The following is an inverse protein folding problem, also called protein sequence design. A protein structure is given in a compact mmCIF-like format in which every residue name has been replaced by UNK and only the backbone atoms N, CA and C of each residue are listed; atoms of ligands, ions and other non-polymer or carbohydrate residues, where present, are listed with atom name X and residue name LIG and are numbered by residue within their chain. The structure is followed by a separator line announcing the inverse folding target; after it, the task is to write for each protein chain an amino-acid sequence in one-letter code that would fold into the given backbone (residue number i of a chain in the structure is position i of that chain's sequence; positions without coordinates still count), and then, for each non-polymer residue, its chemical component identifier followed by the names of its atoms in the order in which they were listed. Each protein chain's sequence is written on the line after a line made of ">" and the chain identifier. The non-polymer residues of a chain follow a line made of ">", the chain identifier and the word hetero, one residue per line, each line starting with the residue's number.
data_IF_723736410571
#
_entry.id   IF_723736410571
#
_cell.length_a   1.000
_cell.length_b   1.000
_cell.length_c   1.000
_cell.angle_alpha   90.00
_cell.angle_beta   90.00
_cell.angle_gamma   90.00
#
_symmetry.space_group_name_H-M   'P 1'
#
loop_
_entity.id
_entity.type
_entity.pdbx_description
1 polymer ?
#
# COMPACT_ATOMS: atom_id res chain seq x y z
N UNK A 1 6.03 -15.88 -13.65
CA UNK A 1 6.34 -14.50 -13.42
C UNK A 1 6.40 -13.69 -14.72
N UNK A 2 6.58 -14.07 -15.56
CA UNK A 2 5.94 -13.26 -17.14
C UNK A 2 4.51 -13.66 -17.91
N UNK A 3 4.29 -14.29 -16.84
CA UNK A 3 2.70 -14.73 -17.31
C UNK A 3 1.81 -13.53 -16.58
N UNK A 4 2.18 -13.57 -15.42
CA UNK A 4 1.42 -12.26 -14.11
C UNK A 4 1.54 -10.55 -15.11
N UNK A 5 2.91 -10.96 -15.41
CA UNK A 5 3.72 -9.16 -15.99
C UNK A 5 2.60 -9.03 -16.92
N UNK A 6 2.51 -10.08 -18.30
CA UNK A 6 1.53 -9.84 -19.45
C UNK A 6 0.30 -9.68 -18.88
N UNK A 7 -0.56 -10.64 -18.21
CA UNK A 7 -1.69 -10.24 -17.61
C UNK A 7 -1.92 -8.83 -17.13
N UNK A 8 -1.00 -7.94 -16.24
CA UNK A 8 -1.16 -7.08 -15.64
C UNK A 8 -0.81 -5.86 -16.77
N UNK A 9 0.04 -6.09 -17.63
CA UNK A 9 -0.07 -5.09 -18.49
C UNK A 9 -0.91 -4.96 -19.64
N UNK A 10 -1.68 -5.75 -19.72
CA UNK A 10 -2.94 -6.60 -20.58
C UNK A 10 -4.31 -5.88 -19.65
N UNK A 11 -4.12 -5.50 -18.80
CA UNK A 11 -5.17 -4.72 -17.62
C UNK A 11 -5.03 -2.97 -18.28
N UNK A 12 -5.54 -2.78 -18.96
CA UNK A 12 -5.97 -1.78 -19.76
C UNK A 12 -6.36 -0.77 -19.26
N UNK A 13 -6.07 0.00 -18.28
CA UNK A 13 -6.39 0.98 -17.02
C UNK A 13 -7.27 1.76 -17.52
N UNK A 14 -8.48 2.36 -17.14
CA UNK A 14 -9.35 3.57 -17.76
C UNK A 14 -8.66 4.94 -17.53
N UNK A 15 -8.59 5.17 -18.80
CA UNK A 15 -8.86 6.50 -18.88
C UNK A 15 -9.08 7.68 -18.30
N UNK A 16 -8.68 8.46 -17.80
CA UNK A 16 -9.29 10.04 -16.79
C UNK A 16 -10.41 10.69 -17.69
N UNK A 17 -10.41 10.58 -19.20
CA UNK A 17 -11.27 11.22 -19.67
C UNK A 17 -12.35 10.71 -20.32
N UNK A 18 -12.44 9.02 -19.71
CA UNK A 18 -13.25 8.20 -20.12
C UNK A 18 -14.93 8.43 -19.19
N UNK A 19 -14.81 8.88 -17.93
CA UNK A 19 -16.10 9.35 -17.51
C UNK A 19 -16.62 10.98 -17.65
N UNK A 20 -16.67 11.66 -18.82
CA UNK A 20 -17.25 12.55 -18.98
C UNK A 20 -16.86 13.83 -18.59
N UNK A 21 -16.62 14.68 -18.50
CA UNK A 21 -16.26 16.20 -18.34
C UNK A 21 -16.12 16.49 -16.58
N UNK A 22 -17.19 16.09 -16.19
CA UNK A 22 -17.39 16.71 -14.55
C UNK A 22 -16.49 15.57 -13.81
N UNK A 23 -16.56 14.51 -14.22
CA UNK A 23 -15.76 13.48 -13.37
C UNK A 23 -13.85 13.67 -13.89
N UNK A 24 -13.68 14.25 -14.44
CA UNK A 24 -12.37 14.55 -15.52
C UNK A 24 -11.49 15.57 -14.45
N UNK A 25 -12.64 16.44 -14.63
CA UNK A 25 -12.14 17.99 -13.88
C UNK A 25 -12.32 17.95 -12.64
N UNK A 26 -13.10 16.98 -11.68
CA UNK A 26 -12.94 16.58 -10.34
C UNK A 26 -11.60 15.91 -10.01
N UNK A 27 -11.16 14.94 -10.87
CA UNK A 27 -10.00 14.34 -10.92
C UNK A 27 -8.97 14.91 -10.85
N UNK A 28 -8.78 16.10 -11.95
CA UNK A 28 -7.59 17.10 -12.54
C UNK A 28 -7.88 17.98 -11.29
N UNK A 29 -8.63 18.28 -10.47
CA UNK A 29 -8.41 19.63 -9.26
C UNK A 29 -7.63 18.28 -8.28
N UNK A 30 -8.35 17.51 -8.26
CA UNK A 30 -7.72 16.58 -6.83
C UNK A 30 -6.34 16.17 -7.17
N UNK A 31 -6.03 16.22 -8.38
CA UNK A 31 -4.57 15.93 -8.72
C UNK A 31 -3.68 16.81 -8.37
N UNK A 32 -4.06 17.88 -9.16
CA UNK A 32 -3.60 18.98 -9.14
C UNK A 32 -3.45 19.69 -7.20
N UNK A 33 -4.11 19.41 -6.30
CA UNK A 33 -4.28 19.81 -5.07
C UNK A 33 -2.98 18.37 -4.45
N UNK A 34 -2.89 17.65 -4.49
CA UNK A 34 -1.95 16.07 -4.41
C UNK A 34 -0.59 16.74 -5.00
N UNK A 35 -0.53 17.07 -5.90
CA UNK A 35 0.58 17.38 -6.56
C UNK A 35 1.54 18.54 -5.99
N UNK A 36 0.50 19.67 -5.64
CA UNK A 36 1.08 20.73 -4.65
C UNK A 36 1.54 20.42 -3.74
N UNK A 37 0.60 19.79 -2.81
CA UNK A 37 0.80 19.36 -1.79
C UNK A 37 2.48 18.27 -1.27
N UNK A 38 2.38 17.55 -2.48
CA UNK A 38 3.68 17.03 -2.30
C UNK A 38 4.86 17.87 -3.13
N UNK A 39 4.66 18.44 -3.45
CA UNK A 39 5.81 19.83 -4.34
C UNK A 39 6.26 20.39 -2.92
N UNK A 40 5.03 21.23 -2.17
CA UNK A 40 5.47 21.97 -1.08
C UNK A 40 6.23 20.69 -0.14
N UNK A 41 5.91 19.41 0.49
CA UNK A 41 6.30 18.83 1.13
C UNK A 41 8.08 18.80 0.65
N UNK A 42 8.22 18.32 -0.73
CA UNK A 42 9.44 18.11 -0.90
C UNK A 42 10.15 19.51 -0.91
N UNK A 43 10.28 20.70 -0.79
CA UNK A 43 10.71 21.72 -0.80
C UNK A 43 11.10 22.11 0.97
N UNK A 44 9.89 21.48 1.48
CA UNK A 44 10.32 22.16 2.98
C UNK A 44 11.24 20.81 3.55
N UNK A 45 11.07 19.43 2.83
CA UNK A 45 11.88 18.58 3.05
C UNK A 45 13.23 19.11 2.40
N UNK A 46 13.81 19.58 1.55
CA UNK A 46 15.06 19.72 1.21
C UNK A 46 15.66 21.08 2.49
N UNK A 47 15.21 21.75 2.29
CA UNK A 47 14.98 22.89 3.27
C UNK A 47 15.39 22.13 4.70
N UNK A 48 14.76 21.17 5.09
CA UNK A 48 15.35 20.52 6.13
C UNK A 48 16.59 20.04 6.05
N UNK A 49 17.10 18.93 5.58
CA UNK A 49 18.33 18.46 4.56
C UNK A 49 19.13 19.17 4.82
N UNK A 50 18.95 20.96 4.15
CA UNK A 50 20.41 21.90 4.37
C UNK A 50 20.15 22.52 5.64
N UNK A 51 19.14 22.53 6.56
CA UNK A 51 19.37 22.68 7.81
C UNK A 51 20.65 21.80 8.35
N UNK A 52 20.05 20.54 8.47
CA UNK A 52 21.29 19.51 9.24
C UNK A 52 22.21 19.22 8.31
N UNK A 53 22.65 20.00 7.43
CA UNK A 53 23.94 20.10 6.87
C UNK A 53 25.32 21.17 7.47
N UNK A 54 24.06 22.02 8.04
CA UNK A 54 24.85 23.40 8.89
C UNK A 54 25.73 22.76 10.07
N UNK A 55 26.68 23.21 10.34
CA UNK A 55 27.49 22.64 11.46
C UNK A 55 26.62 23.21 13.30
N UNK A 56 26.59 22.30 13.76
CA UNK A 56 26.33 22.58 15.05
C UNK A 56 27.25 22.47 16.20
N UNK A 57 28.42 23.11 17.13
CA UNK A 57 28.85 22.23 18.23
C UNK A 57 28.99 20.88 18.89
N UNK A 58 27.50 21.03 18.96
CA UNK A 58 27.01 19.34 19.57
C UNK A 58 26.93 18.15 18.66
N UNK A 59 26.86 18.70 17.30
CA UNK A 59 26.98 17.52 16.63
C UNK A 59 27.73 16.12 16.72
N UNK A 60 28.63 16.20 17.63
CA UNK A 60 29.82 15.73 17.84
C UNK A 60 29.24 14.42 18.68
N UNK A 61 28.49 14.94 19.67
CA UNK A 61 27.01 14.03 20.67
C UNK A 61 26.47 12.82 20.38
N UNK A 62 25.96 14.10 18.72
CA UNK A 62 24.80 13.39 18.64
C UNK A 62 24.65 11.91 17.24
N UNK A 63 25.79 12.75 16.71
CA UNK A 63 26.36 11.61 15.41
C UNK A 63 27.73 10.47 15.86
N UNK A 64 27.21 9.97 16.39
CA UNK A 64 28.45 8.81 16.40
C UNK A 64 29.62 8.97 15.41
N UNK A 65 28.98 8.64 14.69
CA UNK A 65 30.05 8.54 13.20
C UNK A 65 30.97 10.13 13.19
N UNK A 66 30.21 10.93 13.44
CA UNK A 66 31.05 12.17 13.08
C UNK A 66 32.06 12.61 14.47
N UNK A 67 31.76 11.71 15.86
CA UNK A 67 32.63 11.35 16.73
C UNK A 67 34.19 10.57 16.71
N UNK A 68 34.06 9.62 15.93
CA UNK A 68 34.66 8.36 15.69
C UNK A 68 35.54 9.10 14.68
N UNK A 69 35.37 10.03 13.60
CA UNK A 69 36.20 10.38 12.75
C UNK A 69 36.80 11.73 12.96
N UNK A 70 36.32 12.41 14.08
CA UNK A 70 37.61 13.31 14.83
C UNK A 70 38.33 12.86 16.00
N UNK A 71 37.79 11.71 16.31
CA UNK A 71 39.14 11.10 17.42
C UNK A 71 39.96 10.05 16.57
N UNK A 72 39.45 9.42 15.06
CA UNK A 72 40.91 8.67 15.04
C UNK A 72 41.01 9.21 14.09
N UNK A 73 40.50 10.40 12.85
CA UNK A 73 41.30 10.58 11.66
C UNK A 73 41.06 12.53 11.39
N UNK A 74 41.78 12.85 12.89
CA UNK A 74 41.53 14.42 12.82
C UNK A 74 42.27 15.38 11.61
N UNK A 75 43.10 14.91 10.82
CA UNK A 75 43.78 14.90 9.66
C UNK A 75 42.40 15.40 8.41
N UNK A 76 41.92 14.39 8.71
CA UNK A 76 40.83 14.27 7.38
C UNK A 76 39.58 14.49 7.94
N UNK A 77 39.06 15.30 9.31
CA UNK A 77 38.23 14.76 9.79
C UNK A 77 37.00 15.99 9.05
N UNK A 78 37.72 16.85 8.59
CA UNK A 78 37.08 18.36 7.91
C UNK A 78 36.19 17.71 7.12
N UNK A 79 36.87 16.78 5.91
CA UNK A 79 36.63 16.47 4.30
C UNK A 79 35.53 15.15 4.71
N UNK A 80 35.89 14.43 5.52
CA UNK A 80 34.61 13.22 6.14
C UNK A 80 33.53 13.81 6.96
N UNK A 81 33.80 14.61 7.90
CA UNK A 81 32.51 15.45 7.90
C UNK A 81 31.81 15.91 7.26
N UNK A 82 32.01 16.51 6.07
CA UNK A 82 31.51 17.52 5.34
C UNK A 82 31.02 16.69 4.12
N UNK A 83 31.31 15.18 4.06
CA UNK A 83 31.02 14.36 3.17
C UNK A 83 29.79 14.27 4.15
N UNK A 84 29.99 13.36 5.15
CA UNK A 84 29.07 12.54 5.59
C UNK A 84 27.91 13.85 5.58
N UNK A 85 27.89 15.23 6.19
CA UNK A 85 27.12 16.04 5.88
C UNK A 85 25.72 15.84 4.55
N UNK A 86 27.46 15.81 3.77
CA UNK A 86 26.37 16.31 2.71
C UNK A 86 25.25 14.56 2.20
N UNK A 87 26.33 13.99 2.89
CA UNK A 87 24.86 12.88 2.41
C UNK A 87 23.28 12.50 3.58
N UNK A 88 23.53 13.65 4.57
CA UNK A 88 22.14 13.76 4.95
C UNK A 88 21.52 14.36 4.49
N UNK A 89 21.90 15.07 3.06
CA UNK A 89 20.52 16.11 2.06
C UNK A 89 19.94 14.98 1.44
N UNK A 90 20.53 13.91 1.20
CA UNK A 90 19.70 12.13 0.29
C UNK A 90 18.32 11.74 1.22
N UNK A 91 18.87 11.71 2.59
CA UNK A 91 18.06 11.47 3.69
C UNK A 91 16.64 11.60 3.63
N UNK A 92 16.21 13.25 3.65
CA UNK A 92 14.68 13.33 3.68
C UNK A 92 14.31 12.69 1.95
N UNK A 93 15.10 12.84 0.95
CA UNK A 93 14.26 12.14 -0.14
C UNK A 93 13.73 11.02 -0.31
N UNK A 94 14.65 10.19 0.38
CA UNK A 94 14.38 8.91 0.35
C UNK A 94 13.05 8.83 1.20
N UNK A 95 13.01 9.05 2.46
CA UNK A 95 12.12 9.43 3.32
C UNK A 95 10.73 9.75 2.91
N UNK A 96 10.67 10.49 1.99
CA UNK A 96 9.58 11.06 1.09
C UNK A 96 9.16 10.08 0.35
N UNK A 97 9.99 9.40 -0.94
CA UNK A 97 9.92 8.66 -2.06
C UNK A 97 8.27 7.45 -1.58
N UNK A 98 9.11 6.99 -0.24
CA UNK A 98 7.68 5.65 -0.12
C UNK A 98 6.58 5.90 0.21
N UNK A 99 6.48 7.40 1.34
CA UNK A 99 5.05 8.34 1.61
C UNK A 99 4.16 8.82 -0.23
N UNK A 100 4.85 9.08 -0.82
CA UNK A 100 4.83 9.82 -2.41
C UNK A 100 4.01 8.34 -3.49
N UNK A 101 4.71 7.20 -3.05
CA UNK A 101 4.35 6.33 -3.64
C UNK A 101 3.26 5.64 -3.19
N UNK A 102 2.35 5.74 -1.85
CA UNK A 102 1.75 5.25 -0.87
C UNK A 102 0.35 6.46 -1.51
N UNK A 103 0.73 7.74 -1.40
CA UNK A 103 -0.27 8.67 -1.77
C UNK A 103 -0.58 8.70 -3.11
N UNK A 104 0.22 8.46 -4.45
CA UNK A 104 -0.08 8.09 -5.74
C UNK A 104 -1.24 6.89 -5.77
N UNK A 105 -0.52 5.69 -5.19
CA UNK A 105 -1.48 4.33 -5.34
C UNK A 105 -3.08 4.67 -4.98
N UNK A 106 -2.67 5.07 -3.55
CA UNK A 106 -4.38 5.20 -2.94
C UNK A 106 -5.27 6.45 -3.99
N UNK A 107 -4.59 7.80 -4.30
CA UNK A 107 -4.97 8.59 -5.25
C UNK A 107 -5.56 7.65 -6.68
N UNK A 108 -4.46 6.67 -7.12
CA UNK A 108 -5.02 5.71 -8.31
C UNK A 108 -5.94 4.80 -8.18
N UNK A 109 -5.72 4.53 -7.06
CA UNK A 109 -7.69 3.41 -6.66
C UNK A 109 -8.61 4.36 -6.63
N UNK A 110 -8.45 5.68 -6.08
CA UNK A 110 -9.70 6.87 -5.62
C UNK A 110 -10.10 7.11 -6.69
N UNK A 111 -9.57 7.66 -7.82
CA UNK A 111 -9.76 7.79 -9.22
C UNK A 111 -10.35 6.28 -10.19
N UNK A 112 -10.19 5.46 -10.00
CA UNK A 112 -10.32 3.91 -10.46
C UNK A 112 -11.78 3.75 -10.23
N UNK A 113 -12.17 4.52 -8.65
CA UNK A 113 -13.37 4.29 -8.34
C UNK A 113 -14.36 5.09 -8.54
N UNK A 114 -13.94 6.47 -8.99
CA UNK A 114 -14.80 7.32 -9.21
C UNK A 114 -14.85 6.86 -10.82
N UNK A 115 -14.11 6.44 -11.56
CA UNK A 115 -14.24 6.08 -12.84
C UNK A 115 -15.26 4.79 -13.05
N UNK A 116 -15.28 4.08 -12.52
CA UNK A 116 -16.12 2.86 -11.83
C UNK A 116 -17.72 3.44 -11.46
N UNK A 117 -18.07 4.16 -10.71
CA UNK A 117 -18.73 4.32 -10.23
C UNK A 117 -19.50 5.25 -11.41
N UNK A 118 -18.94 6.22 -11.99
CA UNK A 118 -19.61 6.58 -13.39
C UNK A 118 -20.34 5.79 -14.00
N UNK A 119 -19.18 4.88 -14.63
CA UNK A 119 -19.68 3.57 -15.98
C UNK A 119 -21.21 2.78 -15.06
N UNK A 120 -21.20 2.42 -13.61
CA UNK A 120 -21.96 1.85 -12.93
C UNK A 120 -23.07 2.70 -13.62
N UNK A 121 -23.54 4.22 -13.01
CA UNK A 121 -24.44 4.72 -12.45
C UNK A 121 -24.79 5.12 -14.00
N UNK A 122 -24.32 4.65 -15.26
CA UNK A 122 -24.74 4.83 -16.91
C UNK A 122 -25.45 3.81 -17.27
N UNK A 123 -24.57 2.20 -16.70
CA UNK A 123 -25.52 1.19 -17.24
C UNK A 123 -26.90 1.46 -16.34
N UNK A 124 -27.05 1.76 -15.31
CA UNK A 124 -28.21 2.07 -14.63
C UNK A 124 -29.80 3.06 -15.53
N UNK A 125 -29.14 3.72 -15.84
CA UNK A 125 -29.72 4.60 -17.15
C UNK A 125 -30.66 3.54 -18.32
N UNK A 126 -30.67 2.20 -18.48
CA UNK A 126 -31.33 1.68 -19.38
C UNK A 126 -32.77 0.94 -18.68
N UNK A 127 -33.66 2.02 -19.01
CA UNK A 127 -35.24 1.39 -18.87
C UNK A 127 -35.36 0.81 -17.63
N UNK A 128 -37.28 1.66 -17.15
CA UNK A 128 -36.89 1.91 -15.74
C UNK A 128 -38.07 0.84 -15.11
N UNK A 129 -38.38 -0.17 -15.32
CA UNK A 129 -39.80 -1.01 -15.04
C UNK A 129 -39.02 -2.05 -14.06
N UNK A 130 -38.04 -1.95 -13.01
CA UNK A 130 -37.88 -2.67 -12.33
C UNK A 130 -37.53 -1.86 -10.88
N UNK A 131 -38.15 -1.52 -10.14
CA UNK A 131 -38.21 -1.56 -8.88
C UNK A 131 -38.10 0.14 -8.18
N UNK A 132 -38.29 0.64 -8.50
CA UNK A 132 -38.57 1.71 -7.26
C UNK A 132 -38.40 1.84 -5.71
N UNK A 133 -38.94 0.57 -5.05
CA UNK A 133 -38.86 0.48 -3.58
C UNK A 133 -37.03 -0.05 -3.30
N UNK A 134 -36.55 -0.38 -4.35
CA UNK A 134 -34.95 -1.05 -4.57
C UNK A 134 -33.96 0.34 -4.18
N UNK A 135 -34.43 1.34 -4.83
CA UNK A 135 -33.78 2.36 -4.92
C UNK A 135 -33.61 3.20 -3.33
N UNK A 136 -34.87 3.62 -3.04
CA UNK A 136 -34.86 4.39 -2.14
C UNK A 136 -34.53 3.64 -0.70
N UNK A 137 -34.53 2.60 -0.21
CA UNK A 137 -33.77 1.77 0.76
C UNK A 137 -32.41 2.20 0.71
N UNK A 138 -31.66 1.93 -0.46
CA UNK A 138 -30.21 2.20 -0.31
C UNK A 138 -30.00 3.45 -0.24
N UNK A 139 -30.47 4.63 -0.79
CA UNK A 139 -30.01 6.07 -0.60
C UNK A 139 -30.56 6.89 0.81
N UNK A 140 -30.95 6.56 1.62
CA UNK A 140 -31.53 6.86 3.40
C UNK A 140 -30.45 6.22 3.45
N UNK A 141 -29.26 4.57 3.95
CA UNK A 141 -28.54 4.47 4.12
C UNK A 141 -26.98 5.20 4.72
N UNK A 142 -27.33 5.02 2.46
CA UNK A 142 -25.99 6.08 2.38
C UNK A 142 -25.62 7.60 3.39
N UNK A 143 -26.53 8.22 3.30
CA UNK A 143 -26.96 9.56 3.92
C UNK A 143 -26.24 9.38 5.32
N UNK A 144 -26.40 8.86 6.38
CA UNK A 144 -26.67 9.11 7.74
C UNK A 144 -25.06 8.54 7.91
N UNK A 145 -24.10 8.29 7.11
CA UNK A 145 -22.75 7.88 7.40
C UNK A 145 -21.95 9.23 7.07
N UNK A 146 -22.09 10.16 6.99
CA UNK A 146 -21.12 11.22 6.48
C UNK A 146 -20.77 12.20 6.71
N UNK A 147 -22.04 12.33 8.54
CA UNK A 147 -21.54 13.36 8.96
C UNK A 147 -20.57 13.25 10.13
N UNK A 148 -20.44 11.81 10.64
CA UNK A 148 -19.16 11.38 11.69
C UNK A 148 -18.25 11.47 11.32
N UNK A 149 -18.12 11.69 9.88
CA UNK A 149 -16.45 11.53 9.02
C UNK A 149 -15.91 12.56 9.31
N UNK A 150 -15.65 13.60 10.25
CA UNK A 150 -14.66 14.54 10.13
C UNK A 150 -14.04 14.20 11.45
N UNK A 151 -15.00 14.08 12.43
CA UNK A 151 -13.96 13.66 13.42
C UNK A 151 -13.67 12.30 13.64
N UNK A 152 -14.17 11.46 13.11
CA UNK A 152 -13.28 10.16 12.68
C UNK A 152 -12.57 10.41 11.48
N UNK A 153 -11.95 11.36 10.84
CA UNK A 153 -10.76 11.25 9.83
C UNK A 153 -9.51 11.33 10.80
N UNK A 154 -8.79 11.82 11.67
CA UNK A 154 -8.02 11.54 12.85
C UNK A 154 -7.72 10.74 13.15
N UNK A 155 -9.18 10.87 13.75
CA UNK A 155 -9.34 9.04 14.21
C UNK A 155 -9.03 7.90 13.46
N UNK A 156 -9.61 7.96 12.31
CA UNK A 156 -9.28 6.67 11.12
C UNK A 156 -7.96 7.00 10.27
N UNK A 157 -7.29 7.93 10.76
CA UNK A 157 -5.90 7.90 10.33
C UNK A 157 -5.05 7.11 11.11
N UNK A 158 -5.20 6.76 12.37
CA UNK A 158 -4.65 6.20 13.24
C UNK A 158 -5.41 4.94 13.39
N UNK A 159 -6.24 4.43 13.35
CA UNK A 159 -7.19 3.46 12.98
C UNK A 159 -7.33 2.44 11.69
N UNK A 160 -7.07 3.40 10.55
CA UNK A 160 -7.16 2.95 9.37
C UNK A 160 -5.59 2.57 9.00
N UNK A 161 -4.57 3.12 10.01
CA UNK A 161 -3.24 2.27 9.71
C UNK A 161 -3.13 1.49 10.98
N UNK A 162 -4.02 1.17 12.28
CA UNK A 162 -4.15 0.28 13.17
C UNK A 162 -4.97 -0.61 12.02
N UNK A 163 -5.76 -1.01 11.42
CA UNK A 163 -6.83 -1.80 10.88
C UNK A 163 -6.04 -2.28 9.37
N UNK A 164 -5.09 -1.16 9.14
CA UNK A 164 -4.14 -1.72 7.97
C UNK A 164 -3.55 -2.51 8.72
N UNK A 165 -2.96 -2.51 9.22
CA UNK A 165 -2.47 -3.68 10.47
C UNK A 165 -2.80 -4.50 10.72
N UNK A 166 -4.01 -4.92 10.93
CA UNK A 166 -4.82 -5.99 11.72
C UNK A 166 -5.26 -6.52 9.89
N UNK A 167 -5.65 -5.60 9.12
CA UNK A 167 -5.87 -6.53 8.25
C UNK A 167 -4.93 -7.35 6.84
N UNK A 168 -3.77 -6.37 7.35
CA UNK A 168 -2.39 -7.59 6.66
C UNK A 168 -2.69 -8.38 7.16
N UNK A 169 -2.30 -8.40 9.15
CA UNK A 169 -2.50 -9.70 9.08
C UNK A 169 -3.85 -10.26 9.05
N UNK A 170 -4.97 -10.16 9.60
CA UNK A 170 -6.01 -11.17 9.26
C UNK A 170 -6.12 -11.48 7.73
N UNK A 171 -5.94 -10.84 6.33
CA UNK A 171 -5.35 -11.55 5.29
C UNK A 171 -4.12 -12.35 5.02
N UNK A 172 -3.51 -11.87 5.70
CA UNK A 172 -2.23 -12.99 6.26
C UNK A 172 -2.81 -14.38 6.65
N UNK A 173 -3.45 -13.97 7.60
CA UNK A 173 -4.55 -15.14 8.44
C UNK A 173 -5.24 -16.39 7.56
N UNK A 174 -5.94 -15.01 7.11
CA UNK A 174 -7.11 -16.30 6.06
C UNK A 174 -6.09 -16.42 4.79
N UNK A 175 -5.12 -16.33 4.40
CA UNK A 175 -4.35 -16.61 3.29
C UNK A 175 -3.68 -18.04 4.30
N UNK A 176 -3.50 -17.85 5.23
CA UNK A 176 -2.67 -18.96 6.13
C UNK A 176 -3.65 -20.14 5.75
N UNK A 177 -5.35 -19.86 6.56
CA UNK A 177 -5.97 -20.33 6.60
C UNK A 177 -6.69 -21.65 5.69
N UNK A 178 -6.72 -20.38 4.60
CA UNK A 178 -7.00 -21.12 3.19
C UNK A 178 -5.70 -22.10 2.24
N UNK A 179 -4.98 -21.82 3.18
CA UNK A 179 -3.95 -23.06 2.55
C UNK A 179 -4.02 -24.14 2.77
N UNK A 180 -4.12 -24.05 4.27
CA UNK A 180 -4.37 -24.83 5.26
C UNK A 180 -5.59 -25.83 4.71
N UNK A 181 -7.18 -25.19 4.74
CA UNK A 181 -8.32 -25.83 3.91
C UNK A 181 -7.93 -26.52 2.47
N UNK A 182 -7.27 -25.67 2.04
CA UNK A 182 -7.22 -26.69 0.77
C UNK A 182 -6.19 -28.02 0.29
N UNK A 183 -4.90 -27.95 1.39
CA UNK A 183 -4.44 -29.00 1.80
C UNK A 183 -5.41 -30.18 2.11
N UNK A 184 -6.33 -29.65 3.07
CA UNK A 184 -7.22 -30.77 3.56
C UNK A 184 -8.06 -31.47 2.64
N UNK A 185 -8.69 -30.25 1.89
CA UNK A 185 -9.64 -30.82 0.87
C UNK A 185 -8.82 -31.42 -0.41
N UNK A 186 -7.35 -31.22 -0.63
CA UNK A 186 -6.58 -32.13 -1.25
C UNK A 186 -6.42 -33.48 -0.84
N UNK A 187 -6.61 -32.93 0.52
CA UNK A 187 -6.56 -34.57 1.18
C UNK A 187 -7.65 -35.83 1.29
N UNK A 188 -8.26 -35.24 1.29
CA UNK A 188 -9.58 -36.23 1.46
C UNK A 188 -10.04 -36.22 -0.20
N UNK A 189 -9.47 -35.63 -1.13
CA UNK A 189 -10.09 -35.99 -2.34
C UNK A 189 -9.71 -37.29 -2.90
N UNK A 190 -10.95 -38.02 -3.75
CA UNK A 190 -10.21 -39.45 -4.35
C UNK A 190 -9.45 -39.35 -5.28
N UNK A 191 -8.44 -39.17 -5.49
CA UNK A 191 -7.55 -39.07 -6.79
C UNK A 191 -7.18 -40.47 -7.38
N UNK A 192 -7.19 -41.42 -6.40
CA UNK A 192 -7.16 -42.46 -6.95
C UNK A 192 -7.34 -43.03 -8.12
N UNK A 193 -8.70 -42.60 -9.07
CA UNK A 193 -9.67 -42.83 -9.61
C UNK A 193 -9.11 -41.96 -11.02
N UNK A 194 -8.15 -40.88 -11.29
CA UNK A 194 -7.75 -40.26 -11.87
C UNK A 194 -6.76 -40.95 -12.73
N UNK A 195 -6.65 -39.97 -14.09
CA UNK A 195 -5.84 -40.37 -14.95
C UNK A 195 -4.44 -40.20 -14.97
N UNK A 196 -3.38 -40.52 -15.53
CA UNK A 196 -1.73 -40.21 -14.63
C UNK A 196 -1.56 -39.03 -15.33
N UNK A 197 -1.84 -38.43 -15.47
CA UNK A 197 -1.47 -36.67 -15.76
C UNK A 197 -1.69 -35.81 -14.83
N UNK A 198 -3.33 -36.27 -14.42
CA UNK A 198 -4.22 -35.25 -13.19
C UNK A 198 -3.48 -36.23 -11.94
N UNK A 199 -3.35 -36.95 -11.75
CA UNK A 199 -2.26 -37.21 -10.75
C UNK A 199 -0.96 -36.79 -10.34
N UNK A 200 -0.09 -36.83 -11.77
CA UNK A 200 1.05 -36.06 -11.71
C UNK A 200 1.18 -34.53 -10.83
N UNK A 201 -0.24 -33.75 -11.44
CA UNK A 201 -0.68 -32.40 -11.03
C UNK A 201 -0.63 -32.56 -9.94
N UNK A 202 -1.97 -33.20 -9.31
CA UNK A 202 -2.19 -33.35 -8.04
C UNK A 202 -1.27 -33.67 -6.89
N UNK A 203 0.19 -34.59 -7.54
CA UNK A 203 1.01 -34.89 -6.25
C UNK A 203 2.02 -33.51 -6.20
N UNK A 204 1.82 -32.75 -7.56
CA UNK A 204 2.81 -31.42 -7.45
C UNK A 204 2.19 -30.38 -6.14
N UNK A 205 0.54 -30.03 -7.05
CA UNK A 205 -0.19 -29.19 -6.02
C UNK A 205 0.07 -29.93 -4.41
N UNK A 206 -0.28 -31.06 -4.07
CA UNK A 206 -0.23 -31.40 -2.76
C UNK A 206 1.40 -31.28 -2.18
N UNK A 207 2.63 -31.59 -2.57
CA UNK A 207 4.05 -31.39 -2.18
C UNK A 207 3.89 -29.82 -1.46
N UNK A 208 3.25 -28.90 -2.81
CA UNK A 208 3.48 -27.37 -2.50
C UNK A 208 2.63 -26.95 -1.24
N UNK A 209 1.19 -27.14 -1.06
CA UNK A 209 0.36 -27.30 -0.37
C UNK A 209 0.88 -27.60 1.30
N UNK A 210 1.67 -28.69 1.29
CA UNK A 210 2.12 -29.49 2.72
C UNK A 210 3.39 -27.70 3.79
N UNK A 211 3.36 -27.12 2.95
CA UNK A 211 4.06 -26.62 4.06
C UNK A 211 3.20 -24.93 4.03
N UNK A 212 2.50 -25.20 4.66
CA UNK A 212 1.62 -23.61 5.10
C UNK A 212 1.86 -22.78 4.50
N UNK A 213 2.05 -21.75 3.93
CA UNK A 213 2.46 -20.36 3.60
C UNK A 213 2.49 -19.52 4.75
N UNK A 214 3.86 -19.26 5.37
CA UNK A 214 4.17 -18.84 6.90
C UNK A 214 4.70 -17.23 6.15
N UNK A 215 4.48 -15.87 6.06
CA UNK A 215 4.85 -14.73 5.78
C UNK A 215 5.71 -14.39 7.26
N UNK A 216 7.29 -14.99 6.69
CA UNK A 216 8.07 -14.24 8.02
C UNK A 216 9.18 -12.92 7.44
N UNK A 217 8.92 -12.57 8.31
CA UNK A 217 9.42 -10.34 8.30
C UNK A 217 10.83 -11.10 8.51
N UNK A 218 11.42 -11.83 9.81
CA UNK A 218 12.86 -12.14 10.00
C UNK A 218 12.49 -13.68 10.18
N UNK A 219 14.15 -14.23 10.69
CA UNK A 219 14.40 -15.34 10.97
C UNK A 219 13.86 -15.29 12.38
N UNK A 220 13.50 -14.83 13.22
CA UNK A 220 12.65 -14.58 14.42
C UNK A 220 11.70 -13.65 14.81
N UNK A 221 11.03 -13.42 13.75
CA UNK A 221 9.12 -12.70 13.77
C UNK A 221 8.57 -13.21 12.52
N UNK A 222 8.32 -14.46 13.10
CA UNK A 222 6.73 -15.14 12.69
C UNK A 222 5.56 -14.10 13.15
N UNK A 223 4.57 -13.24 11.82
CA UNK A 223 3.46 -13.34 12.30
C UNK A 223 2.38 -13.82 13.00
N UNK A 224 2.57 -14.52 13.90
CA UNK A 224 1.31 -15.42 14.53
C UNK A 224 0.17 -14.63 15.71
N UNK A 225 -0.94 -14.92 15.11
CA UNK A 225 -1.82 -13.82 15.95
C UNK A 225 -1.94 -14.72 17.10
N UNK A 226 -1.37 -15.65 17.30
CA UNK A 226 -1.47 -16.14 18.66
C UNK A 226 -0.27 -15.99 19.57
N UNK A 227 0.70 -15.45 19.12
CA UNK A 227 2.32 -15.22 19.89
C UNK A 227 2.04 -13.34 20.34
N UNK A 228 1.12 -12.94 19.88
CA UNK A 228 1.21 -11.30 19.97
C UNK A 228 2.58 -10.41 19.92
N UNK A 229 3.45 -11.27 19.34
CA UNK A 229 4.41 -10.56 18.86
C UNK A 229 5.25 -11.54 17.87
#
# INVERSE_FOLDING_TARGET
>A
MQTMQKAADELERWKIDSAGIFIEQKIRKEATNINTFITVNTIVSLLCGFFHMLPEDNDRNIFFALGIIHEFLPEWSFLLTSLARVSVLFLPIIMLAIPCQFIYLASHFKYQTYLLTYYLQNLNNYDDKIGDNFHKEIKKRLFQHSLRAKVLRVGTFVIAAGLAFVLVSEVGQQIENMSSDAYNILKTTDWHDWNKENKKIYLIILSVAQKPYQIEFSESMLINYQLGV
#
